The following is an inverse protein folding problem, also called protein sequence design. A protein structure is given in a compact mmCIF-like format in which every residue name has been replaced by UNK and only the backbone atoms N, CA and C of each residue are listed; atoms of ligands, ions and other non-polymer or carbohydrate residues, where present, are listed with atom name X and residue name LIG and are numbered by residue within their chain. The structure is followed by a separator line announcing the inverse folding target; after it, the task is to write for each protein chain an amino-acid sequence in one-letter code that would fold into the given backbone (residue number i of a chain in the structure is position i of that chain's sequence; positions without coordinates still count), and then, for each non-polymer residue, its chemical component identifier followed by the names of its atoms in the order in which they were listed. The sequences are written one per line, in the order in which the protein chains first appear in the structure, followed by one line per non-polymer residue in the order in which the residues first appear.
data_IF_675612288379
#
_entry.id   IF_675612288379
#
_cell.length_a   1.000
_cell.length_b   1.000
_cell.length_c   1.000
_cell.angle_alpha   90.00
_cell.angle_beta   90.00
_cell.angle_gamma   90.00
#
_symmetry.space_group_name_H-M   'P 1'
#
loop_
_entity.id
_entity.type
_entity.pdbx_description
1 polymer ?
#
# COMPACT_ATOMS: atom_id res chain seq x y z
N UNK A 1 -16.75 -2.64 30.36
CA UNK A 1 -15.71 -1.62 29.92
C UNK A 1 -14.46 -2.62 29.93
N UNK A 2 -13.75 -2.52 29.31
CA UNK A 2 -12.25 -3.04 29.08
C UNK A 2 -11.85 -5.08 30.07
N UNK A 3 -11.89 -5.68 28.69
CA UNK A 3 -10.63 -6.53 28.74
C UNK A 3 -9.62 -6.59 27.26
N UNK A 4 -9.22 -5.26 27.24
CA UNK A 4 -7.97 -4.93 26.35
C UNK A 4 -7.03 -5.75 27.03
N UNK A 5 -7.23 -7.11 26.67
CA UNK A 5 -6.32 -8.02 26.00
C UNK A 5 -5.69 -7.74 24.52
N UNK A 6 -4.53 -6.76 24.61
CA UNK A 6 -3.38 -7.27 24.50
C UNK A 6 -3.39 -8.90 23.48
N UNK A 7 -3.53 -8.98 22.59
CA UNK A 7 -3.46 -9.84 21.61
C UNK A 7 -1.91 -9.00 20.88
N UNK A 8 -0.61 -9.27 21.69
CA UNK A 8 0.25 -8.70 21.18
C UNK A 8 0.43 -8.07 19.74
N UNK A 9 0.65 -7.10 19.17
CA UNK A 9 0.93 -6.44 17.87
C UNK A 9 2.09 -7.10 16.70
N UNK A 10 2.60 -8.27 17.41
CA UNK A 10 3.38 -8.83 16.77
C UNK A 10 3.18 -9.72 16.00
N UNK A 11 1.65 -10.31 15.26
CA UNK A 11 1.48 -11.46 14.58
C UNK A 11 0.26 -10.92 13.58
N UNK A 12 0.29 -9.64 13.89
CA UNK A 12 -0.88 -9.16 12.60
C UNK A 12 -0.94 -9.41 11.35
N UNK A 13 0.27 -8.55 11.09
CA UNK A 13 0.82 -8.44 9.27
C UNK A 13 1.21 -9.86 8.76
N UNK A 14 1.72 -11.00 9.83
CA UNK A 14 1.85 -12.27 9.73
C UNK A 14 0.49 -12.90 9.26
N UNK A 15 -0.08 -13.11 9.92
CA UNK A 15 -1.66 -13.71 9.78
C UNK A 15 -2.32 -13.59 8.35
N UNK A 16 -2.04 -12.13 8.10
CA UNK A 16 -2.25 -11.62 6.51
C UNK A 16 -1.49 -12.08 5.45
N UNK A 17 0.18 -11.53 5.54
CA UNK A 17 0.55 -12.76 5.07
C UNK A 17 0.44 -14.14 4.80
N UNK A 18 -0.17 -15.11 6.08
CA UNK A 18 -0.15 -16.52 5.90
C UNK A 18 -1.68 -16.74 4.57
N UNK A 19 -2.34 -15.70 5.25
CA UNK A 19 -3.89 -15.65 4.32
C UNK A 19 -3.42 -15.59 2.70
N UNK A 20 -2.66 -14.81 2.73
CA UNK A 20 -2.14 -14.54 1.24
C UNK A 20 -1.68 -15.49 0.52
N UNK A 21 -0.42 -16.13 1.25
CA UNK A 21 0.41 -17.54 1.00
C UNK A 21 -0.73 -18.66 0.87
N UNK A 22 -1.63 -18.84 1.88
CA UNK A 22 -2.75 -19.82 1.09
C UNK A 22 -3.86 -19.41 0.01
N UNK A 23 -3.83 -18.04 -0.53
CA UNK A 23 -4.14 -17.97 -1.43
C UNK A 23 -3.43 -18.11 -2.72
N UNK A 24 -2.24 -17.86 -2.90
CA UNK A 24 -1.25 -17.67 -3.81
C UNK A 24 -0.97 -19.40 -4.02
N UNK A 25 -0.87 -20.09 -2.92
CA UNK A 25 -0.51 -21.41 -3.26
C UNK A 25 -1.63 -22.00 -3.77
N UNK A 26 -3.11 -21.43 -4.36
CA UNK A 26 -4.50 -22.26 -4.88
C UNK A 26 -4.04 -22.05 -6.38
N UNK A 27 -4.19 -23.67 -7.09
CA UNK A 27 -4.19 -23.47 -8.08
C UNK A 27 -5.44 -23.06 -8.83
N UNK A 28 -6.60 -22.71 -8.08
CA UNK A 28 -7.87 -22.18 -8.54
C UNK A 28 -8.13 -21.20 -7.53
N UNK A 29 -7.81 -19.64 -7.51
CA UNK A 29 -8.13 -18.90 -6.53
C UNK A 29 -9.79 -18.72 -6.51
N UNK A 30 -10.09 -18.66 -5.32
CA UNK A 30 -11.68 -18.33 -5.58
C UNK A 30 -11.95 -17.12 -5.52
N UNK A 31 -12.92 -16.46 -5.76
CA UNK A 31 -13.14 -14.89 -6.08
C UNK A 31 -13.52 -14.30 -4.92
N UNK A 32 -14.49 -14.80 -3.85
CA UNK A 32 -14.90 -14.91 -2.50
C UNK A 32 -13.75 -14.44 -1.39
N UNK A 33 -12.57 -15.31 -1.44
CA UNK A 33 -11.54 -15.83 -0.91
C UNK A 33 -10.46 -14.34 -1.10
N UNK A 34 -10.84 -13.69 -2.25
CA UNK A 34 -10.11 -12.39 -2.88
C UNK A 34 -10.59 -11.13 -1.47
N UNK A 35 -12.13 -11.42 -2.36
CA UNK A 35 -12.86 -9.69 -2.17
C UNK A 35 -12.32 -10.17 -0.14
N UNK A 36 -12.54 -11.34 0.53
CA UNK A 36 -12.85 -11.49 1.86
C UNK A 36 -11.27 -10.84 2.66
N UNK A 37 -10.08 -11.32 1.55
CA UNK A 37 -8.82 -10.64 1.33
C UNK A 37 -8.85 -9.00 2.18
N UNK A 38 -9.44 -8.58 0.42
CA UNK A 38 -9.07 -7.08 0.35
C UNK A 38 -10.16 -6.37 1.23
N UNK A 39 -11.32 -6.71 1.90
CA UNK A 39 -11.57 -6.48 2.93
C UNK A 39 -11.00 -6.24 4.25
N UNK A 40 -10.68 -7.41 4.27
CA UNK A 40 -9.77 -7.35 5.92
C UNK A 40 -8.59 -6.24 5.44
N UNK A 41 -7.69 -6.32 4.36
CA UNK A 41 -6.67 -5.40 4.17
C UNK A 41 -7.06 -4.12 3.80
N UNK A 42 -8.12 -3.28 3.38
CA UNK A 42 -8.39 -2.13 3.88
C UNK A 42 -9.21 -1.67 5.02
N UNK A 43 -9.92 -2.75 6.12
CA UNK A 43 -9.41 -2.11 7.42
C UNK A 43 -8.70 -2.14 8.17
N UNK A 44 -7.72 -2.69 7.81
CA UNK A 44 -6.29 -2.81 8.47
C UNK A 44 -5.35 -1.78 8.25
N UNK A 45 -5.60 -1.21 7.05
CA UNK A 45 -4.48 -0.31 6.66
C UNK A 45 -5.00 1.30 7.09
N UNK A 46 -6.18 1.05 7.12
CA UNK A 46 -7.77 2.08 7.64
C UNK A 46 -6.83 2.61 8.94
N UNK A 47 -6.91 1.40 9.74
CA UNK A 47 -6.88 1.37 11.30
C UNK A 47 -5.22 1.95 11.62
N UNK A 48 -4.02 1.13 10.52
CA UNK A 48 -3.02 1.83 10.98
C UNK A 48 -2.39 3.20 10.44
N UNK A 49 -3.26 3.29 8.80
CA UNK A 49 -3.49 5.10 8.94
C UNK A 49 -3.39 6.20 9.83
N UNK A 50 -4.42 5.45 10.62
CA UNK A 50 -5.31 6.25 11.98
C UNK A 50 -4.54 6.29 12.97
N UNK A 51 -4.26 4.97 13.52
CA UNK A 51 -3.52 4.57 14.46
C UNK A 51 -2.05 5.82 14.73
N UNK A 52 -1.82 5.98 13.85
CA UNK A 52 0.07 6.11 13.28
C UNK A 52 1.12 5.18 13.95
N UNK A 53 0.22 3.83 14.32
CA UNK A 53 1.19 3.32 15.16
C UNK A 53 2.71 2.53 14.14
N UNK A 54 3.81 3.22 14.91
CA UNK A 54 5.18 3.30 14.55
C UNK A 54 5.49 1.86 14.22
N UNK A 55 4.59 0.64 15.02
CA UNK A 55 5.05 -0.83 15.38
C UNK A 55 5.00 -1.63 13.76
N UNK A 56 3.98 -1.31 12.80
CA UNK A 56 3.99 -1.43 11.58
C UNK A 56 5.43 -1.50 10.46
N UNK A 57 5.67 -1.82 10.33
CA UNK A 57 6.56 -1.85 8.73
C UNK A 57 6.10 -1.92 7.71
N UNK A 58 6.77 -0.28 7.02
CA UNK A 58 5.81 -0.50 5.99
C UNK A 58 6.18 -0.61 4.25
N UNK A 59 7.05 -1.48 5.32
CA UNK A 59 8.03 -2.65 3.88
C UNK A 59 7.38 -3.84 3.92
N UNK A 60 6.63 -4.36 4.99
CA UNK A 60 5.73 -5.80 4.90
C UNK A 60 4.60 -5.31 4.24
N UNK A 61 3.92 -3.78 4.41
CA UNK A 61 3.03 -3.72 3.98
C UNK A 61 3.00 -3.54 2.68
N UNK A 62 3.95 -3.18 1.96
CA UNK A 62 4.29 -2.70 0.62
C UNK A 62 4.50 -4.27 -0.12
N UNK A 63 4.99 -5.30 0.96
CA UNK A 63 5.44 -6.69 -0.18
C UNK A 63 4.12 -7.14 -0.09
N UNK A 64 3.25 -7.24 1.30
CA UNK A 64 1.63 -8.02 1.01
C UNK A 64 1.02 -7.30 0.01
N UNK A 65 1.35 -6.10 -0.24
CA UNK A 65 0.27 -5.41 -1.68
C UNK A 65 0.88 -5.53 -3.01
N UNK A 66 2.17 -5.99 -3.26
CA UNK A 66 2.52 -6.23 -4.38
C UNK A 66 1.90 -7.99 -4.65
N UNK A 67 1.98 -8.61 -3.66
CA UNK A 67 1.73 -9.68 -3.87
C UNK A 67 0.16 -10.11 -4.36
N UNK A 68 -0.59 -8.96 -3.49
CA UNK A 68 -2.19 -9.12 -4.10
C UNK A 68 -2.11 -8.34 -5.27
N UNK A 69 -1.24 -7.71 -5.90
CA UNK A 69 -1.90 -7.61 -7.72
C UNK A 69 -1.08 -8.55 -8.48
N UNK A 70 -1.13 -9.73 -8.36
CA UNK A 70 -0.35 -11.09 -9.00
C UNK A 70 -1.81 -11.96 -8.81
N UNK A 71 -2.84 -11.72 -7.64
CA UNK A 71 -4.04 -12.32 -7.85
C UNK A 71 -5.23 -11.69 -8.56
N UNK A 72 -5.28 -10.49 -8.37
CA UNK A 72 -6.52 -9.37 -8.73
C UNK A 72 -5.83 -8.82 -10.05
N UNK A 73 -7.33 -9.51 -11.17
CA UNK A 73 -7.12 -9.64 -12.45
C UNK A 73 -7.72 -7.53 -12.48
N UNK A 74 -6.40 -7.15 -13.61
CA UNK A 74 -7.20 -5.95 -14.17
C UNK A 74 -8.74 -5.46 -14.38
N UNK A 75 -9.21 -6.89 -15.04
CA UNK A 75 -11.11 -6.48 -15.32
C UNK A 75 -11.59 -6.87 -14.50
N UNK A 76 -11.12 -7.11 -12.98
CA UNK A 76 -11.99 -6.91 -11.96
C UNK A 76 -12.51 -5.95 -11.35
N UNK A 77 -13.35 -4.78 -11.73
CA UNK A 77 -13.56 -3.34 -11.39
C UNK A 77 -13.70 -2.85 -9.62
N UNK A 78 -14.47 -3.55 -9.47
CA UNK A 78 -14.56 -3.49 -7.82
C UNK A 78 -13.27 -4.49 -7.20
N UNK A 79 -12.42 -5.18 -7.34
CA UNK A 79 -11.44 -5.76 -6.17
C UNK A 79 -10.15 -4.43 -7.25
N UNK A 80 -10.24 -4.16 -8.54
CA UNK A 80 -9.43 -2.58 -8.87
C UNK A 80 -9.34 -1.59 -8.05
N UNK A 81 -10.38 -1.33 -7.80
CA UNK A 81 -11.06 0.14 -6.87
C UNK A 81 -10.72 -0.32 -5.36
N UNK A 82 -11.12 -1.42 -4.92
CA UNK A 82 -10.28 -1.93 -3.54
C UNK A 82 -8.68 -1.95 -3.12
N UNK A 83 -8.41 -2.42 -4.67
CA UNK A 83 -6.75 -2.00 -4.20
C UNK A 83 -5.83 -0.82 -4.25
N UNK A 84 -6.83 0.07 -5.35
CA UNK A 84 -6.59 1.22 -5.16
C UNK A 84 -6.84 2.29 -3.90
N UNK A 85 -7.82 2.29 -3.17
CA UNK A 85 -7.92 2.62 -2.17
C UNK A 85 -7.05 2.15 -0.74
N UNK A 86 -6.37 0.73 -1.02
CA UNK A 86 -5.51 -0.04 -0.50
C UNK A 86 -4.22 0.91 -0.56
N UNK A 87 -3.86 0.95 -1.71
CA UNK A 87 -2.70 1.26 -1.72
C UNK A 87 -2.54 2.89 -1.75
N UNK A 88 -3.63 3.57 -1.40
CA UNK A 88 -3.65 5.29 -1.28
C UNK A 88 -3.11 5.36 0.19
N UNK A 89 -3.85 4.21 1.40
CA UNK A 89 -3.38 4.47 2.43
C UNK A 89 -2.18 3.91 2.92
N UNK A 90 -1.25 2.73 2.18
CA UNK A 90 -0.36 2.09 2.31
C UNK A 90 0.80 3.25 1.98
N UNK A 91 0.94 4.27 0.97
CA UNK A 91 1.62 5.43 0.57
C UNK A 91 1.78 6.58 1.48
N UNK A 92 0.80 6.39 2.72
CA UNK A 92 0.15 7.67 3.50
C UNK A 92 1.30 6.74 4.54
N UNK A 93 1.72 5.72 4.78
CA UNK A 93 2.05 5.33 5.86
C UNK A 93 4.37 5.92 6.24
N UNK A 94 4.13 5.55 7.88
CA UNK A 94 6.12 6.82 7.67
C UNK A 94 6.94 5.54 7.06
N UNK A 95 7.87 6.23 6.98
CA UNK A 95 9.17 5.11 6.56
C UNK A 95 8.51 3.83 5.17
N UNK A 96 7.58 4.48 4.43
CA UNK A 96 7.15 3.83 2.83
C UNK A 96 8.59 3.92 1.91
N UNK A 97 9.19 3.02 1.54
CA UNK A 97 9.99 3.74 0.40
C UNK A 97 9.56 1.93 -0.69
N UNK A 98 9.47 2.52 -1.84
CA UNK A 98 8.75 1.70 -3.07
C UNK A 98 10.20 1.83 -3.70
N UNK A 99 10.63 0.27 -4.06
CA UNK A 99 11.89 -0.01 -4.57
C UNK A 99 11.55 0.16 -6.94
N UNK A 100 12.53 0.44 -7.27
CA UNK A 100 12.00 1.43 -9.21
C UNK A 100 11.36 -0.34 -9.73
N UNK A 101 11.67 -1.33 -8.92
CA UNK A 101 10.96 -2.68 -9.32
C UNK A 101 9.37 -2.68 -9.07
N UNK A 102 8.97 -2.25 -7.72
CA UNK A 102 8.29 -2.28 -7.06
C UNK A 102 7.03 -1.21 -7.76
N UNK A 103 7.75 0.12 -8.23
CA UNK A 103 7.37 1.39 -8.53
C UNK A 103 6.72 0.66 -10.41
N UNK A 104 7.26 -0.20 -11.11
CA UNK A 104 7.13 -0.36 -12.23
C UNK A 104 6.11 -1.04 -11.96
N UNK A 105 6.04 -2.45 -11.83
CA UNK A 105 5.25 -3.63 -11.36
C UNK A 105 3.55 -2.46 -11.12
N UNK A 106 3.90 -1.56 -10.26
CA UNK A 106 2.28 -1.09 -9.82
C UNK A 106 2.09 0.25 -10.80
N UNK A 107 2.85 0.85 -11.82
CA UNK A 107 2.84 1.29 -13.00
C UNK A 107 2.27 0.35 -13.89
N UNK A 108 2.60 -0.87 -14.66
CA UNK A 108 2.06 -2.18 -15.26
C UNK A 108 1.13 -1.45 -15.38
N UNK A 109 0.43 -2.56 -13.61
CA UNK A 109 -0.69 -2.84 -13.63
C UNK A 109 -1.89 -1.90 -13.28
N UNK A 110 -1.37 -0.59 -13.36
CA UNK A 110 -2.99 0.36 -13.59
C UNK A 110 -2.99 0.47 -14.75
N UNK A 111 -1.77 0.52 -15.59
CA UNK A 111 -2.32 1.14 -17.11
C UNK A 111 -2.85 -0.18 -17.72
N UNK A 112 -2.59 -1.40 -17.11
CA UNK A 112 -3.90 -2.47 -17.56
C UNK A 112 -5.35 -2.44 -17.29
N UNK A 113 -5.03 -1.41 -15.94
CA UNK A 113 -6.73 -1.20 -15.22
C UNK A 113 -7.64 -0.13 -16.28
N UNK A 114 -6.66 0.66 -16.69
CA UNK A 114 -7.26 1.56 -17.41
C UNK A 114 -7.48 1.45 -18.69
N UNK A 115 -6.84 0.37 -19.17
CA UNK A 115 -6.91 0.13 -20.68
C UNK A 115 -8.75 -0.73 -20.92
N UNK A 116 -9.24 -1.51 -19.91
CA UNK A 116 -10.09 -2.01 -19.77
C UNK A 116 -11.27 -1.73 -19.68
N UNK A 117 -11.16 -0.07 -20.42
CA UNK A 117 -12.78 0.85 -20.00
C UNK A 117 -13.46 0.86 -18.58
N UNK A 118 -12.69 0.44 -17.58
CA UNK A 118 -13.55 0.46 -16.31
C UNK A 118 -13.71 1.69 -15.86
N UNK A 119 -14.97 2.75 -16.52
CA UNK A 119 -14.46 4.10 -16.56
C UNK A 119 -15.24 4.09 -14.53
N UNK A 120 -15.78 3.17 -13.98
CA UNK A 120 -15.87 3.29 -12.26
C UNK A 120 -14.48 3.06 -11.76
N UNK A 121 -13.77 2.76 -12.40
CA UNK A 121 -12.33 2.87 -11.06
C UNK A 121 -11.27 3.81 -11.55
N UNK A 122 -11.91 4.73 -12.59
CA UNK A 122 -10.85 5.47 -13.13
C UNK A 122 -10.76 6.82 -11.79
N UNK A 123 -11.96 6.86 -11.06
CA UNK A 123 -11.54 7.96 -9.88
C UNK A 123 -11.06 7.56 -8.69
N UNK A 124 -11.01 6.08 -8.39
CA UNK A 124 -10.08 5.79 -7.23
C UNK A 124 -8.90 5.58 -8.18
N UNK A 125 -8.38 5.03 -9.23
CA UNK A 125 -7.17 5.16 -9.64
C UNK A 125 -6.15 6.32 -9.49
N UNK A 126 -6.97 7.86 -10.18
CA UNK A 126 -6.68 8.80 -10.26
C UNK A 126 -6.08 9.31 -8.43
N UNK A 127 -7.21 9.43 -8.02
CA UNK A 127 -7.16 9.34 -6.25
C UNK A 127 -5.37 8.93 -5.37
N UNK A 128 -5.57 7.54 -6.11
CA UNK A 128 -4.01 6.85 -5.76
C UNK A 128 -3.35 7.59 -6.18
N UNK A 129 -3.22 7.72 -7.57
CA UNK A 129 -1.74 8.19 -8.45
C UNK A 129 -1.48 9.95 -8.01
N UNK A 130 -2.09 10.46 -7.68
CA UNK A 130 -1.98 11.67 -6.98
C UNK A 130 -1.54 11.41 -5.45
N UNK A 131 -1.98 10.66 -4.76
CA UNK A 131 -1.07 10.51 -3.98
C UNK A 131 0.43 9.95 -3.83
N UNK A 132 0.34 9.20 -4.75
CA UNK A 132 1.81 8.51 -5.19
C UNK A 132 2.88 9.80 -5.76
N UNK A 133 2.17 10.67 -6.72
CA UNK A 133 2.24 11.68 -7.08
C UNK A 133 2.95 12.46 -5.76
N UNK A 134 1.68 12.92 -5.11
CA UNK A 134 2.52 13.75 -3.82
C UNK A 134 3.43 12.98 -2.74
N UNK A 135 3.65 12.25 -2.69
CA UNK A 135 4.94 10.78 -1.87
C UNK A 135 5.74 11.26 -2.10
N UNK A 136 5.86 11.44 -3.38
CA UNK A 136 7.34 11.53 -4.30
C UNK A 136 8.01 13.12 -4.15
N UNK A 137 6.71 13.84 -4.34
CA UNK A 137 7.29 15.59 -3.80
C UNK A 137 7.51 15.74 -2.59
N UNK A 138 7.13 15.37 -1.51
CA UNK A 138 7.28 14.88 -0.03
C UNK A 138 8.60 14.66 0.06
N UNK A 139 8.92 13.34 -0.35
CA UNK A 139 9.81 12.64 -0.54
C UNK A 139 11.50 13.17 -0.98
N UNK A 140 11.22 14.18 -1.78
CA UNK A 140 12.07 14.68 -2.76
C UNK A 140 12.65 16.27 -1.85
N UNK A 141 11.16 17.04 -1.30
CA UNK A 141 11.36 18.25 -0.18
C UNK A 141 12.02 17.70 0.86
N UNK A 142 12.21 16.61 1.53
CA UNK A 142 12.82 16.13 2.21
C UNK A 142 14.42 15.85 2.03
N UNK A 143 14.57 15.48 1.17
CA UNK A 143 15.81 15.09 0.55
C UNK A 143 16.42 16.31 0.70
N UNK A 144 15.99 17.31 -0.24
CA UNK A 144 16.59 19.14 -0.53
C UNK A 144 16.53 19.50 0.59
N UNK A 145 15.95 19.55 1.73
CA UNK A 145 16.06 19.99 2.93
C UNK A 145 17.09 19.36 4.21
N UNK A 146 17.61 18.29 3.49
CA UNK A 146 18.56 17.45 4.52
C UNK A 146 19.90 17.80 4.24
N UNK A 147 20.15 18.49 2.31
CA UNK A 147 20.69 18.47 1.82
C UNK A 147 21.17 20.23 1.92
N UNK A 148 20.32 20.70 2.37
CA UNK A 148 20.44 22.17 2.91
C UNK A 148 21.07 22.24 4.23
N UNK A 149 20.74 21.71 4.77
CA UNK A 149 21.57 21.22 6.27
C UNK A 149 22.82 21.57 6.85
N UNK A 150 23.78 20.88 5.40
CA UNK A 150 25.36 20.49 5.98
C UNK A 150 26.18 22.23 5.37
N UNK A 151 25.63 22.55 4.23
CA UNK A 151 25.86 23.80 3.48
C UNK A 151 25.92 25.30 4.09
N UNK A 152 25.44 25.56 5.66
CA UNK A 152 25.07 26.70 6.38
C UNK A 152 25.99 26.79 7.63
N UNK A 153 26.69 25.59 7.82
CA UNK A 153 28.11 26.06 9.15
C UNK A 153 29.56 25.87 8.81
N UNK A 154 29.84 26.39 6.79
CA UNK A 154 30.93 26.91 6.25
C UNK A 154 30.81 27.88 6.20
N UNK A 155 30.00 28.96 6.72
CA UNK A 155 30.58 30.45 6.02
C UNK A 155 30.48 31.64 7.55
N UNK A 156 30.57 31.03 8.33
CA UNK A 156 30.95 31.45 9.86
C UNK A 156 32.23 31.16 10.41
N UNK A 157 33.13 31.15 10.08
CA UNK A 157 34.48 31.32 10.77
C UNK A 157 35.61 32.45 10.19
#
# INVERSE_FOLDING_TARGET
MALLHKASNENYLSGVQNKLMLILGKKNVVSKDVTDLLDHLCTLFFDLKRKGDVSVNAQDAVSIMIDVLEIVKPEESLKVSKICQIWEQVLQLPNVILSNQTSEKLIVWTLQSVRDENSSVLADILSFLAVAVNYKEIKQAKVRSKNITWSFWICYK
#
